data_IF_447987788151
#
_entry.id   IF_447987788151
#
_cell.length_a   1.000
_cell.length_b   1.000
_cell.length_c   1.000
_cell.angle_alpha   90.00
_cell.angle_beta   90.00
_cell.angle_gamma   90.00
#
_symmetry.space_group_name_H-M   'P 1'
#
loop_
_entity.id
_entity.type
_entity.pdbx_description
1 polymer ?
#
# COMPACT_ATOMS: atom_id res chain seq x y z
N UNK A 1 -7.42 -23.93 17.62
CA UNK A 1 -6.85 -22.82 18.95
C UNK A 1 -7.57 -21.79 19.47
N UNK A 2 -8.06 -22.03 20.83
CA UNK A 2 -8.83 -20.84 21.15
C UNK A 2 -7.67 -19.70 22.03
N UNK A 3 -7.77 -18.92 20.91
CA UNK A 3 -6.42 -17.73 21.73
C UNK A 3 -7.17 -17.94 23.21
N UNK A 4 -6.73 -17.37 24.17
CA UNK A 4 -6.68 -16.51 25.59
C UNK A 4 -6.97 -14.98 25.33
N UNK A 5 -8.21 -14.44 25.94
CA UNK A 5 -8.17 -13.28 25.22
C UNK A 5 -6.72 -12.42 26.53
N UNK A 6 -6.46 -11.30 25.69
CA UNK A 6 -5.33 -10.59 26.21
C UNK A 6 -5.77 -10.48 27.84
N UNK A 7 -4.71 -10.34 28.63
CA UNK A 7 -4.45 -9.59 29.76
C UNK A 7 -4.37 -8.15 29.57
N UNK A 8 -4.95 -7.52 30.31
CA UNK A 8 -4.37 -5.49 30.70
C UNK A 8 -2.99 -5.79 30.97
N UNK A 9 -2.21 -6.02 31.32
CA UNK A 9 -0.61 -6.68 31.53
C UNK A 9 0.51 -7.20 30.00
N UNK A 10 -0.31 -7.79 29.58
CA UNK A 10 -0.05 -7.91 28.29
C UNK A 10 -0.06 -7.14 27.52
N UNK A 11 -0.94 -5.91 27.45
CA UNK A 11 -1.38 -4.67 26.34
C UNK A 11 -0.38 -3.68 26.68
N UNK A 12 -0.47 -3.69 28.01
CA UNK A 12 0.42 -2.82 29.14
C UNK A 12 2.07 -2.88 28.65
N UNK A 13 2.46 -4.11 28.42
CA UNK A 13 3.86 -4.47 28.34
C UNK A 13 4.43 -4.21 26.85
N UNK A 14 3.17 -4.29 25.77
CA UNK A 14 2.97 -4.46 24.70
C UNK A 14 3.39 -3.05 24.06
N UNK A 15 2.68 -2.35 24.70
CA UNK A 15 2.35 -0.93 24.35
C UNK A 15 3.73 0.38 24.94
N UNK A 16 4.75 -0.93 25.21
CA UNK A 16 5.94 -0.68 26.68
C UNK A 16 5.73 0.83 27.87
N UNK A 17 4.39 -0.01 28.15
CA UNK A 17 4.01 1.27 29.58
C UNK A 17 3.80 0.10 30.42
N UNK A 18 5.11 -0.78 31.24
CA UNK A 18 5.29 -1.72 31.99
C UNK A 18 5.39 -1.06 33.31
N UNK A 19 5.43 0.05 33.39
CA UNK A 19 5.58 1.14 35.00
C UNK A 19 3.85 1.41 34.96
N UNK A 20 3.28 1.20 34.01
CA UNK A 20 1.47 1.12 34.74
C UNK A 20 0.74 -0.15 35.12
N UNK A 21 1.61 -1.25 34.93
CA UNK A 21 1.52 -2.61 35.53
C UNK A 21 0.49 -2.60 36.94
N UNK A 22 1.61 -2.16 37.81
CA UNK A 22 1.27 -2.62 39.60
C UNK A 22 -0.25 -1.29 39.82
N UNK A 23 -0.04 -0.15 39.46
CA UNK A 23 -0.87 0.62 39.63
C UNK A 23 -1.95 0.25 39.09
N UNK A 24 -2.15 -0.65 37.73
CA UNK A 24 -3.84 -0.56 37.12
C UNK A 24 -3.86 -2.01 37.89
N UNK A 25 -2.87 -3.02 38.31
CA UNK A 25 -3.52 -4.16 39.51
C UNK A 25 -4.03 -3.81 40.76
N UNK A 26 -2.97 -2.64 41.08
CA UNK A 26 -3.84 -2.08 43.04
C UNK A 26 -4.91 -1.49 42.35
N UNK A 27 -5.66 -0.55 41.42
CA UNK A 27 -6.91 -0.33 40.95
C UNK A 27 -7.79 -1.20 40.62
N UNK A 28 -7.64 -2.54 40.67
CA UNK A 28 -8.31 -3.71 40.03
C UNK A 28 -8.86 -3.44 38.15
N UNK A 29 -8.34 -2.55 37.74
CA UNK A 29 -8.58 -2.45 36.16
C UNK A 29 -8.54 -3.96 35.16
N UNK A 30 -9.08 -4.47 35.14
CA UNK A 30 -9.43 -6.08 34.66
C UNK A 30 -10.01 -5.05 33.14
N UNK A 31 -10.36 -6.25 32.21
CA UNK A 31 -10.51 -5.81 30.99
C UNK A 31 -11.63 -5.44 30.56
N UNK A 32 -12.40 -5.43 31.51
CA UNK A 32 -14.02 -4.77 31.29
C UNK A 32 -13.97 -3.10 31.49
N UNK A 33 -13.14 -3.07 32.67
CA UNK A 33 -12.83 -1.55 33.06
C UNK A 33 -12.07 -0.83 32.53
N UNK A 34 -11.11 -1.86 32.20
CA UNK A 34 -10.22 -0.92 30.68
C UNK A 34 -10.91 -0.30 29.34
N UNK A 35 -11.90 -1.05 29.15
CA UNK A 35 -12.29 -0.51 27.84
C UNK A 35 -13.67 0.53 28.22
N UNK A 36 -13.63 0.88 29.34
CA UNK A 36 -14.50 1.91 29.92
C UNK A 36 -13.53 3.16 30.45
N UNK A 37 -12.42 3.05 30.55
CA UNK A 37 -11.88 4.77 30.95
C UNK A 37 -11.76 5.69 30.00
N UNK A 38 -12.19 6.72 31.24
CA UNK A 38 -12.55 8.04 30.40
C UNK A 38 -11.60 8.93 30.29
N UNK A 39 -11.65 10.41 30.32
CA UNK A 39 -11.10 11.24 30.64
C UNK A 39 -10.53 11.54 31.99
N UNK A 40 -11.45 11.49 32.68
CA UNK A 40 -11.65 11.51 34.42
C UNK A 40 -10.62 10.42 35.42
N UNK A 41 -10.80 9.41 34.75
CA UNK A 41 -10.59 7.88 35.32
C UNK A 41 -9.10 8.01 35.13
N UNK A 42 -8.73 8.31 33.90
CA UNK A 42 -7.08 8.23 33.73
C UNK A 42 -6.36 9.44 34.10
N UNK A 43 -6.98 10.35 34.85
CA UNK A 43 -6.74 11.51 35.07
C UNK A 43 -6.30 10.95 36.58
N UNK A 44 -7.06 10.05 37.20
CA UNK A 44 -7.01 9.61 38.29
C UNK A 44 -5.85 8.62 38.51
N UNK A 45 -5.85 7.51 37.44
CA UNK A 45 -4.79 6.43 37.48
C UNK A 45 -3.64 6.71 36.76
N UNK A 46 -3.56 7.81 35.88
CA UNK A 46 -1.74 7.89 35.27
C UNK A 46 -2.13 9.64 35.20
N UNK A 47 -1.36 10.30 36.89
CA UNK A 47 -0.89 11.50 37.18
C UNK A 47 -0.34 12.50 36.11
N UNK A 48 0.75 11.69 35.64
CA UNK A 48 1.71 12.02 35.07
C UNK A 48 0.92 12.44 33.02
N UNK A 49 0.80 13.30 33.26
CA UNK A 49 0.33 14.12 31.69
C UNK A 49 1.11 13.43 30.38
N UNK A 50 2.43 13.44 30.26
CA UNK A 50 2.89 13.13 29.30
C UNK A 50 2.78 11.07 29.00
N UNK A 51 2.46 10.32 30.25
CA UNK A 51 2.03 9.32 30.18
C UNK A 51 1.13 8.94 29.63
N UNK A 52 0.00 9.92 30.24
CA UNK A 52 -1.39 9.46 29.90
C UNK A 52 -1.90 9.65 28.47
N UNK A 53 -1.11 11.37 28.05
CA UNK A 53 -1.43 11.57 26.52
C UNK A 53 -0.66 10.21 25.68
N UNK A 54 0.11 10.02 25.76
CA UNK A 54 0.70 8.56 25.09
C UNK A 54 -0.52 7.41 25.63
N UNK A 55 -1.11 7.48 26.59
CA UNK A 55 -1.86 6.11 26.76
C UNK A 55 -3.16 6.17 26.30
N UNK A 56 -3.93 7.12 26.37
CA UNK A 56 -5.00 7.47 25.50
C UNK A 56 -5.12 7.39 23.99
N UNK A 57 -3.36 7.78 23.57
CA UNK A 57 -3.61 7.92 21.65
C UNK A 57 -4.06 6.26 21.43
N UNK A 58 -2.65 5.05 22.75
CA UNK A 58 -3.12 3.85 22.24
C UNK A 58 -4.46 3.08 22.89
N UNK A 59 -5.17 3.73 23.70
CA UNK A 59 -6.29 3.14 23.81
C UNK A 59 -7.72 3.40 23.05
N UNK A 60 -7.70 4.43 22.32
CA UNK A 60 -8.31 4.79 21.30
C UNK A 60 -8.56 4.28 20.15
N UNK A 61 -6.62 3.92 20.11
CA UNK A 61 -6.38 3.35 18.98
C UNK A 61 -6.64 1.62 19.05
N UNK A 62 -6.71 0.97 20.21
CA UNK A 62 -6.97 -0.18 20.44
C UNK A 62 -8.67 -0.62 20.38
N UNK A 63 -9.22 0.70 21.02
CA UNK A 63 -10.49 0.81 20.74
C UNK A 63 -11.37 0.31 19.61
N UNK A 64 -10.62 1.51 18.23
CA UNK A 64 -10.55 1.24 16.93
C UNK A 64 -10.28 -0.30 16.48
N UNK A 65 -9.46 -1.07 16.93
CA UNK A 65 -9.46 -2.50 16.37
C UNK A 65 -10.63 -3.29 17.13
N UNK A 66 -11.03 -3.00 18.11
CA UNK A 66 -11.87 -4.14 18.82
C UNK A 66 -13.50 -3.38 20.16
N UNK A 67 -14.12 -4.10 19.47
CA UNK A 67 -15.60 -4.00 20.10
C UNK A 67 -16.65 -4.58 20.32
N UNK A 68 -16.75 -5.17 21.11
CA UNK A 68 -17.67 -6.65 21.73
C UNK A 68 -19.14 -6.23 21.37
N UNK A 69 -19.58 -7.48 21.00
CA UNK A 69 -21.02 -7.47 20.93
C UNK A 69 -21.45 -6.95 22.09
N UNK A 70 -22.66 -5.63 21.89
CA UNK A 70 -23.60 -5.85 22.74
C UNK A 70 -25.15 -6.00 22.97
N UNK A 71 -26.03 -6.11 23.52
CA UNK A 71 -27.28 -6.80 23.31
C UNK A 71 -27.95 -6.78 22.01
N UNK A 72 -27.85 -7.63 21.29
CA UNK A 72 -28.58 -7.90 19.88
C UNK A 72 -27.92 -7.56 18.90
N UNK A 73 -26.36 -7.22 19.51
CA UNK A 73 -25.18 -6.30 17.82
C UNK A 73 -24.66 -6.81 17.87
N UNK A 74 -24.02 -7.92 16.78
CA UNK A 74 -22.67 -8.75 16.79
C UNK A 74 -21.56 -7.69 17.03
N UNK A 75 -20.52 -8.23 17.32
CA UNK A 75 -19.34 -7.42 17.18
C UNK A 75 -19.06 -7.27 16.02
N UNK A 76 -18.18 -6.11 16.56
CA UNK A 76 -17.65 -5.20 15.28
C UNK A 76 -16.03 -4.68 15.24
N UNK A 77 -15.66 -4.11 14.46
CA UNK A 77 -14.16 -3.56 14.70
C UNK A 77 -13.00 -4.97 13.47
N UNK A 78 -11.75 -3.54 13.32
CA UNK A 78 -11.44 -4.00 11.99
C UNK A 78 -11.08 -5.68 12.58
N UNK A 79 -10.69 -6.37 13.45
CA UNK A 79 -10.32 -7.71 13.92
C UNK A 79 -11.67 -8.36 13.46
N UNK A 80 -12.59 -8.16 14.30
CA UNK A 80 -14.16 -8.89 14.35
C UNK A 80 -14.47 -8.78 12.08
N UNK A 81 -13.90 -7.87 11.94
CA UNK A 81 -13.98 -7.89 10.49
C UNK A 81 -13.02 -8.56 10.01
N UNK A 82 -12.27 -8.62 9.67
CA UNK A 82 -10.91 -9.79 9.60
C UNK A 82 -11.28 -10.88 9.98
N UNK A 83 -11.40 -11.62 10.91
CA UNK A 83 -12.42 -12.82 11.76
C UNK A 83 -13.62 -13.22 10.73
N UNK A 84 -14.15 -12.48 10.29
CA UNK A 84 -15.53 -12.60 9.52
C UNK A 84 -15.48 -13.04 8.33
N UNK A 85 -14.38 -12.28 7.80
CA UNK A 85 -13.71 -12.38 6.51
C UNK A 85 -12.69 -13.96 6.36
N UNK A 86 -12.23 -14.23 7.40
CA UNK A 86 -11.10 -15.30 7.81
C UNK A 86 -12.63 -16.69 7.75
N UNK A 87 -12.96 -16.43 8.79
CA UNK A 87 -14.42 -17.56 8.85
C UNK A 87 -14.84 -17.66 7.83
N UNK A 88 -15.22 -16.83 6.99
CA UNK A 88 -16.01 -17.27 5.60
C UNK A 88 -15.18 -17.94 4.37
N UNK A 89 -13.49 -17.74 4.67
CA UNK A 89 -12.67 -18.88 3.88
C UNK A 89 -12.76 -20.26 4.36
N UNK A 90 -12.99 -20.39 5.92
CA UNK A 90 -12.45 -21.47 6.26
C UNK A 90 -13.95 -22.59 6.09
N UNK A 91 -15.11 -21.73 5.93
CA UNK A 91 -16.47 -22.27 5.48
C UNK A 91 -16.77 -22.74 4.40
N UNK A 92 -15.70 -21.99 3.39
CA UNK A 92 -15.85 -22.51 1.88
C UNK A 92 -14.74 -23.77 1.92
N UNK A 93 -14.13 -24.27 2.80
CA UNK A 93 -13.58 -25.27 2.24
C UNK A 93 -14.06 -26.77 2.84
N UNK A 94 -15.11 -26.30 3.90
CA UNK A 94 -15.55 -27.59 4.58
C UNK A 94 -16.76 -27.97 3.55
N UNK A 95 -17.68 -27.47 2.81
CA UNK A 95 -18.84 -27.54 1.97
C UNK A 95 -18.53 -27.91 1.17
N UNK A 96 -17.64 -28.77 0.44
CA UNK A 96 -17.72 -29.51 -1.22
C UNK A 96 -17.41 -30.99 -0.90
N UNK A 97 -17.43 -31.87 -0.17
CA UNK A 97 -17.41 -32.77 -0.53
C UNK A 97 -18.74 -34.50 -0.09
N UNK A 98 -19.30 -34.31 -1.01
CA UNK A 98 -20.06 -36.15 -1.19
C UNK A 98 -20.31 -36.02 -2.58
N UNK A 99 -19.23 -37.11 -3.06
CA UNK A 99 -19.40 -38.21 -3.72
C UNK A 99 -17.90 -38.90 -4.62
N UNK A 100 -17.44 -40.12 -3.19
CA UNK A 100 -17.28 -41.52 -4.03
C UNK A 100 -15.62 -41.01 -4.56
N UNK A 101 -14.50 -41.34 -4.26
CA UNK A 101 -13.23 -42.17 -4.49
C UNK A 101 -13.77 -43.11 -5.74
N UNK A 102 -12.54 -43.51 -6.49
CA UNK A 102 -11.51 -44.63 -6.37
C UNK A 102 -10.31 -44.02 -6.76
N UNK A 103 -9.08 -44.37 -5.90
CA UNK A 103 -7.44 -44.24 -6.09
C UNK A 103 -6.78 -44.10 -7.35
N UNK A 104 -6.15 -43.40 -6.57
CA UNK A 104 -4.79 -43.85 -6.77
C UNK A 104 -3.94 -43.16 -8.28
N UNK A 105 -3.84 -41.67 -8.45
CA UNK A 105 -2.20 -41.38 -9.09
C UNK A 105 -1.67 -40.08 -8.62
N UNK A 106 -0.74 -40.23 -8.00
CA UNK A 106 0.55 -39.20 -7.35
C UNK A 106 0.49 -38.21 -8.55
N UNK A 107 0.83 -36.70 -8.63
CA UNK A 107 1.28 -35.82 -9.47
C UNK A 107 0.69 -34.89 -10.20
N UNK A 108 0.57 -33.44 -10.10
CA UNK A 108 1.80 -32.88 -9.53
C UNK A 108 1.30 -31.41 -9.17
N UNK A 109 1.56 -30.86 -7.84
CA UNK A 109 1.49 -29.12 -7.71
C UNK A 109 3.08 -28.85 -8.44
N UNK A 110 2.89 -28.07 -9.20
CA UNK A 110 3.53 -26.74 -10.05
C UNK A 110 4.83 -26.34 -8.95
N UNK A 111 5.53 -27.51 -7.44
CA UNK A 111 6.39 -26.80 -6.96
C UNK A 111 7.78 -26.55 -7.55
N UNK A 112 7.44 -25.16 -7.72
CA UNK A 112 9.32 -24.71 -8.32
C UNK A 112 10.34 -24.14 -7.18
N UNK A 113 10.79 -25.48 -7.04
CA UNK A 113 11.86 -26.09 -6.44
C UNK A 113 12.90 -24.66 -6.00
N UNK A 114 12.39 -24.27 -4.81
CA UNK A 114 12.98 -23.44 -4.02
C UNK A 114 14.37 -24.08 -3.68
N UNK A 115 15.51 -23.86 -4.19
CA UNK A 115 16.36 -24.82 -4.13
C UNK A 115 17.99 -24.02 -3.30
N UNK A 116 17.40 -23.09 -2.44
CA UNK A 116 18.62 -22.01 -1.64
C UNK A 116 17.83 -22.94 -0.02
N UNK A 117 19.04 -23.54 0.81
CA UNK A 117 18.72 -23.63 1.90
C UNK A 117 18.29 -22.58 3.00
N UNK A 118 17.29 -22.94 3.65
CA UNK A 118 17.34 -21.84 4.90
C UNK A 118 18.74 -20.97 5.97
N UNK A 119 19.52 -22.05 5.66
CA UNK A 119 21.35 -21.67 6.31
C UNK A 119 21.89 -20.76 5.12
N UNK A 120 21.80 -20.55 3.79
CA UNK A 120 22.13 -19.84 2.48
C UNK A 120 21.61 -18.84 2.72
N UNK A 121 19.84 -18.28 3.20
CA UNK A 121 19.15 -17.30 3.31
C UNK A 121 19.72 -16.78 3.84
N UNK A 122 19.81 -17.25 5.31
CA UNK A 122 20.21 -16.52 6.62
C UNK A 122 21.60 -15.84 6.18
N UNK A 123 22.50 -16.76 5.43
CA UNK A 123 24.06 -16.13 5.42
C UNK A 123 23.95 -14.99 4.14
N UNK A 124 22.84 -15.05 3.39
CA UNK A 124 22.56 -13.67 2.19
C UNK A 124 22.19 -12.84 3.01
N UNK A 125 21.43 -12.68 3.66
CA UNK A 125 20.37 -11.46 4.20
C UNK A 125 21.45 -10.92 5.45
N UNK A 126 21.84 -11.64 6.26
CA UNK A 126 22.94 -11.33 6.69
C UNK A 126 23.89 -10.19 6.31
N UNK A 127 24.31 -10.97 5.07
CA UNK A 127 25.61 -9.83 4.38
C UNK A 127 24.92 -8.94 3.55
N UNK A 128 24.01 -8.75 3.07
CA UNK A 128 22.55 -7.69 2.47
C UNK A 128 22.82 -6.72 3.81
N UNK A 129 22.80 -7.36 4.66
CA UNK A 129 22.44 -5.95 6.14
C UNK A 129 23.26 -5.15 6.01
N UNK A 130 24.68 -5.44 5.96
CA UNK A 130 26.06 -5.10 5.80
C UNK A 130 27.00 -4.34 4.54
N UNK A 131 26.67 -4.78 3.70
CA UNK A 131 27.17 -4.37 2.31
C UNK A 131 26.22 -4.35 1.28
N UNK A 132 26.82 -3.56 0.15
CA UNK A 132 25.81 -3.20 -1.40
C UNK A 132 27.24 -3.18 -2.54
N UNK A 133 28.33 -3.70 -2.04
CA UNK A 133 29.07 -4.21 -2.94
C UNK A 133 29.72 -5.33 -2.61
N UNK A 134 30.31 -6.21 -3.78
CA UNK A 134 29.75 -6.00 -5.34
C UNK A 134 28.35 -5.75 -5.57
N UNK A 135 28.40 -4.97 -6.49
CA UNK A 135 27.11 -4.63 -6.94
C UNK A 135 26.31 -5.65 -7.52
N UNK A 136 26.88 -6.49 -8.48
CA UNK A 136 26.57 -8.35 -9.34
C UNK A 136 26.27 -8.83 -7.92
N UNK A 137 26.70 -8.92 -6.72
CA UNK A 137 26.52 -9.88 -5.85
C UNK A 137 25.47 -9.51 -4.91
N UNK A 138 25.41 -8.20 -4.48
CA UNK A 138 23.98 -7.42 -3.93
C UNK A 138 22.90 -7.93 -4.70
N UNK A 139 22.86 -7.90 -6.15
CA UNK A 139 21.67 -8.10 -6.99
C UNK A 139 21.67 -9.18 -7.04
N UNK A 140 22.35 -10.32 -7.03
CA UNK A 140 21.89 -12.00 -6.76
C UNK A 140 21.40 -11.92 -5.71
N UNK A 141 22.37 -11.65 -4.95
CA UNK A 141 21.35 -12.16 -3.17
C UNK A 141 20.41 -11.42 -3.35
N UNK A 142 19.76 -10.37 -3.77
CA UNK A 142 18.52 -10.09 -3.38
C UNK A 142 17.21 -10.65 -4.07
N UNK A 143 17.80 -11.48 -5.49
CA UNK A 143 17.21 -12.40 -6.60
C UNK A 143 16.82 -13.31 -5.75
N UNK A 144 17.74 -14.20 -5.18
CA UNK A 144 17.66 -15.28 -4.30
C UNK A 144 16.72 -15.14 -3.03
N UNK A 145 16.93 -14.58 -2.85
CA UNK A 145 15.91 -13.96 -1.41
C UNK A 145 14.51 -13.15 -1.54
N UNK A 146 14.36 -12.86 -2.53
CA UNK A 146 13.33 -12.03 -3.29
C UNK A 146 11.55 -12.96 -2.78
N UNK A 147 11.50 -14.29 -2.82
CA UNK A 147 10.47 -14.70 -2.40
C UNK A 147 10.20 -14.92 -0.63
N UNK A 148 11.43 -15.22 0.09
CA UNK A 148 11.76 -14.52 1.40
C UNK A 148 10.87 -13.52 1.68
N UNK A 149 11.68 -12.01 1.28
CA UNK A 149 11.30 -11.12 1.31
C UNK A 149 9.82 -10.72 1.06
N UNK A 150 9.20 -11.38 0.01
CA UNK A 150 7.66 -11.58 -0.22
C UNK A 150 6.95 -12.27 0.92
N UNK A 151 7.09 -12.99 1.58
CA UNK A 151 6.24 -14.02 2.71
C UNK A 151 6.78 -13.16 3.94
N UNK A 152 8.01 -12.35 4.25
CA UNK A 152 7.89 -11.62 5.06
C UNK A 152 7.21 -10.15 5.45
N UNK A 153 6.77 -9.89 4.23
CA UNK A 153 5.96 -8.78 3.59
C UNK A 153 4.45 -8.96 4.28
N UNK A 154 4.21 -9.96 3.57
CA UNK A 154 3.06 -10.43 3.94
C UNK A 154 2.69 -10.73 5.42
N UNK A 155 3.81 -11.31 6.11
CA UNK A 155 3.52 -11.85 7.61
C UNK A 155 3.97 -10.76 8.35
N UNK A 156 4.48 -9.50 8.29
CA UNK A 156 5.16 -8.81 9.11
C UNK A 156 4.85 -7.41 8.89
N UNK A 157 4.63 -7.17 7.66
CA UNK A 157 4.61 -5.54 7.08
C UNK A 157 5.53 -5.32 6.47
N UNK A 158 5.87 -4.36 5.43
CA UNK A 158 6.31 -3.47 4.41
C UNK A 158 7.94 -2.59 5.49
N UNK A 159 7.61 -2.14 6.31
CA UNK A 159 8.42 -1.44 7.41
C UNK A 159 9.22 -2.12 8.45
N UNK A 160 8.58 -3.46 8.84
CA UNK A 160 9.79 -4.65 9.34
C UNK A 160 10.58 -5.27 8.32
N UNK A 161 10.21 -5.50 6.78
CA UNK A 161 10.88 -5.91 6.13
C UNK A 161 11.74 -5.38 5.41
N UNK A 162 11.38 -3.74 5.47
CA UNK A 162 13.01 -3.05 5.15
C UNK A 162 13.78 -2.87 5.90
N UNK A 163 13.66 -3.00 7.31
CA UNK A 163 14.70 -3.27 8.29
C UNK A 163 15.39 -4.28 8.12
N UNK A 164 14.93 -5.38 7.83
CA UNK A 164 15.46 -7.00 7.58
C UNK A 164 15.92 -6.56 5.81
N UNK A 165 15.66 -5.83 5.31
CA UNK A 165 16.51 -5.98 3.73
C UNK A 165 16.14 -4.05 3.34
N UNK A 166 17.17 -3.57 4.10
CA UNK A 166 17.36 -2.03 3.24
C UNK A 166 17.61 -2.06 2.03
N UNK A 167 17.99 -2.76 1.19
CA UNK A 167 18.79 -2.99 -0.26
C UNK A 167 17.35 -2.98 -0.89
N UNK A 168 16.15 -3.07 -0.82
CA UNK A 168 14.94 -3.61 -1.58
C UNK A 168 14.73 -1.82 -2.16
N UNK A 169 14.81 -0.83 -1.86
CA UNK A 169 14.87 0.76 -2.46
C UNK A 169 16.55 0.96 -2.66
N UNK A 170 17.32 0.36 -3.03
CA UNK A 170 18.33 0.51 -3.87
C UNK A 170 17.46 0.55 -5.28
N UNK A 171 18.38 1.34 -6.34
CA UNK A 171 17.88 1.19 -7.74
C UNK A 171 17.82 -0.35 -8.35
N UNK A 172 16.68 -0.36 -9.19
CA UNK A 172 16.68 -1.95 -9.91
C UNK A 172 15.91 -2.85 -9.04
N UNK A 173 16.25 -2.72 -7.42
CA UNK A 173 15.51 -3.80 -6.82
C UNK A 173 13.98 -4.15 -6.84
N UNK A 174 13.30 -2.97 -6.85
CA UNK A 174 11.86 -3.21 -6.79
C UNK A 174 11.35 -3.53 -8.05
N UNK A 175 12.05 -3.76 -9.13
CA UNK A 175 11.84 -4.21 -10.19
C UNK A 175 12.10 -5.56 -10.30
N UNK A 176 12.92 -5.93 -10.45
CA UNK A 176 14.07 -7.51 -9.89
C UNK A 176 12.74 -8.35 -8.65
N UNK A 177 12.30 -7.46 -8.03
CA UNK A 177 11.19 -8.46 -7.09
C UNK A 177 9.61 -8.47 -7.50
N UNK A 178 9.55 -7.20 -8.50
CA UNK A 178 8.27 -7.51 -9.26
C UNK A 178 8.30 -8.50 -10.18
N UNK A 179 9.29 -8.75 -10.92
CA UNK A 179 9.59 -9.51 -12.19
C UNK A 179 9.43 -10.65 -11.15
N UNK A 180 10.02 -11.21 -10.14
CA UNK A 180 9.48 -12.69 -9.35
C UNK A 180 8.40 -12.60 -9.69
N UNK A 181 7.66 -11.75 -9.22
CA UNK A 181 5.88 -11.63 -8.30
C UNK A 181 5.17 -12.21 -10.24
N UNK A 182 5.44 -11.06 -10.96
CA UNK A 182 5.03 -10.90 -11.69
C UNK A 182 5.56 -11.40 -12.76
N UNK A 183 6.07 -12.07 -13.88
CA UNK A 183 7.25 -12.52 -14.34
C UNK A 183 6.92 -11.61 -16.10
N UNK A 184 5.32 -12.00 -16.62
CA UNK A 184 4.56 -11.94 -17.39
C UNK A 184 4.15 -10.16 -17.35
N UNK A 185 4.34 -9.41 -16.27
CA UNK A 185 3.58 -8.06 -16.27
C UNK A 185 4.30 -7.30 -16.30
N UNK A 186 5.65 -7.12 -15.96
CA UNK A 186 7.02 -6.79 -15.55
C UNK A 186 6.85 -5.46 -16.52
N UNK A 187 7.21 -6.20 -17.76
CA UNK A 187 7.38 -4.45 -19.09
C UNK A 187 6.49 -4.64 -19.59
N UNK A 188 4.86 -4.60 -19.18
CA UNK A 188 4.01 -4.02 -20.19
C UNK A 188 3.53 -2.85 -19.97
N UNK A 189 4.07 -1.84 -18.95
CA UNK A 189 3.98 -0.36 -18.84
C UNK A 189 4.59 0.09 -20.33
N UNK A 190 5.83 -0.05 -20.68
CA UNK A 190 6.63 0.33 -21.66
C UNK A 190 6.25 -0.92 -22.79
N UNK A 191 5.46 -1.61 -22.59
CA UNK A 191 5.01 -2.00 -24.17
C UNK A 191 3.52 -1.52 -24.55
N UNK A 192 3.01 -1.46 -23.87
CA UNK A 192 1.49 -0.50 -24.11
C UNK A 192 1.09 0.63 -23.92
N UNK A 193 2.04 1.36 -22.99
CA UNK A 193 1.57 2.82 -23.10
C UNK A 193 1.46 4.14 -24.13
N UNK A 194 2.47 3.46 -25.25
CA UNK A 194 2.21 4.54 -26.34
C UNK A 194 0.98 4.72 -27.16
N UNK A 195 0.37 3.01 -27.28
CA UNK A 195 -0.97 2.73 -27.75
C UNK A 195 -2.40 3.25 -26.73
N UNK A 196 -2.01 3.25 -25.72
CA UNK A 196 -3.03 3.24 -24.38
C UNK A 196 -3.30 4.84 -24.25
N UNK A 197 -1.82 5.18 -24.27
CA UNK A 197 -1.72 6.86 -24.14
C UNK A 197 -2.80 7.56 -25.08
N UNK A 198 -2.89 7.33 -26.60
CA UNK A 198 -3.41 8.02 -27.69
C UNK A 198 -5.15 7.64 -27.43
N UNK A 199 -5.46 6.42 -26.83
CA UNK A 199 -6.48 6.18 -26.59
C UNK A 199 -7.28 6.72 -25.53
N UNK A 200 -6.49 6.98 -24.35
CA UNK A 200 -6.89 7.46 -23.35
C UNK A 200 -7.30 9.07 -23.46
N UNK A 201 -6.16 10.01 -24.01
CA UNK A 201 -6.37 11.02 -24.42
C UNK A 201 -7.47 11.80 -25.81
N UNK A 202 -7.85 10.64 -26.54
CA UNK A 202 -8.94 10.38 -27.39
C UNK A 202 -10.43 10.80 -26.36
N UNK A 203 -10.11 9.68 -25.45
CA UNK A 203 -11.29 9.43 -24.36
C UNK A 203 -11.63 10.90 -23.74
N UNK A 204 -10.48 11.56 -23.48
CA UNK A 204 -10.67 12.85 -22.37
C UNK A 204 -10.88 13.25 -22.83
N UNK A 205 -10.40 14.01 -24.08
CA UNK A 205 -10.85 14.85 -25.23
C UNK A 205 -12.35 15.19 -25.69
N UNK A 206 -13.11 14.14 -25.82
CA UNK A 206 -14.23 13.79 -26.01
C UNK A 206 -15.48 13.35 -24.69
N UNK A 207 -14.98 13.42 -23.45
CA UNK A 207 -15.65 12.95 -22.72
C UNK A 207 -15.58 14.22 -21.49
N UNK A 208 -14.64 14.36 -21.44
CA UNK A 208 -13.92 16.18 -20.79
C UNK A 208 -13.51 17.33 -21.13
N UNK A 209 -14.54 17.74 -21.97
CA UNK A 209 -14.05 19.03 -22.89
C UNK A 209 -13.28 20.01 -21.65
N UNK A 210 -12.36 20.84 -22.57
CA UNK A 210 -11.89 21.56 -20.95
C UNK A 210 -10.76 20.85 -20.24
N UNK A 211 -10.56 19.68 -20.30
CA UNK A 211 -9.71 19.57 -19.21
C UNK A 211 -8.05 19.71 -19.01
N UNK A 212 -7.92 20.04 -20.16
CA UNK A 212 -6.21 20.95 -19.96
C UNK A 212 -6.06 22.04 -19.61
N UNK A 213 -7.57 23.06 -19.05
CA UNK A 213 -7.27 24.13 -18.70
C UNK A 213 -7.56 24.38 -17.14
N UNK A 214 -7.84 22.73 -16.45
CA UNK A 214 -8.19 22.69 -15.12
C UNK A 214 -6.56 21.93 -14.56
N UNK A 215 -6.02 22.15 -15.41
CA UNK A 215 -4.44 21.42 -15.23
C UNK A 215 -3.71 22.54 -14.76
N UNK A 216 -3.12 22.28 -13.49
CA UNK A 216 -2.63 23.86 -12.50
C UNK A 216 -1.06 24.00 -13.38
N UNK A 217 -0.56 23.42 -14.78
CA UNK A 217 0.67 23.28 -15.29
C UNK A 217 0.70 23.59 -16.50
N UNK A 218 1.16 23.87 -17.56
CA UNK A 218 1.44 24.27 -18.86
C UNK A 218 1.64 22.65 -19.41
N UNK A 219 0.74 22.82 -20.23
CA UNK A 219 0.61 21.09 -20.71
C UNK A 219 1.04 21.27 -22.04
N UNK A 220 1.85 22.32 -22.66
CA UNK A 220 2.74 22.77 -23.51
C UNK A 220 3.95 21.90 -23.68
N UNK A 221 4.50 22.24 -22.85
CA UNK A 221 6.02 21.38 -22.55
C UNK A 221 5.74 19.91 -21.89
N UNK A 222 4.94 19.31 -21.84
CA UNK A 222 4.60 17.47 -21.82
C UNK A 222 4.56 17.07 -23.09
N UNK A 223 5.17 15.88 -23.27
CA UNK A 223 5.14 14.88 -24.13
C UNK A 223 3.44 14.79 -24.29
N UNK A 224 3.35 14.06 -25.16
CA UNK A 224 1.60 12.97 -25.28
C UNK A 224 2.14 12.04 -24.46
N UNK A 225 2.89 11.29 -24.18
CA UNK A 225 2.79 10.27 -22.97
C UNK A 225 2.63 10.66 -21.57
N UNK A 226 3.36 11.85 -21.79
CA UNK A 226 3.40 12.20 -19.76
C UNK A 226 1.90 13.15 -20.05
N UNK A 227 1.15 13.67 -20.80
CA UNK A 227 0.00 14.38 -21.03
C UNK A 227 -1.07 13.42 -20.83
N UNK A 228 -0.73 11.50 -21.09
CA UNK A 228 -1.82 10.66 -20.78
C UNK A 228 -1.88 10.48 -19.38
N UNK A 229 -0.85 10.77 -18.55
CA UNK A 229 -0.84 10.07 -16.73
C UNK A 229 -1.50 11.27 -16.47
N UNK A 230 -1.24 12.84 -16.70
CA UNK A 230 -2.41 13.79 -16.05
C UNK A 230 -3.68 13.54 -16.67
N UNK A 231 -3.92 13.01 -17.67
CA UNK A 231 -4.91 12.84 -17.93
C UNK A 231 -6.16 11.31 -17.09
N UNK A 232 -5.87 10.56 -16.40
CA UNK A 232 -6.01 9.66 -15.53
C UNK A 232 -6.70 10.08 -14.16
N UNK A 233 -6.42 10.70 -13.83
CA UNK A 233 -7.17 11.23 -12.54
C UNK A 233 -8.23 11.98 -13.05
N UNK A 234 -8.42 12.82 -14.26
CA UNK A 234 -9.80 13.40 -14.72
C UNK A 234 -10.44 12.52 -15.50
N UNK A 235 -10.26 11.34 -15.78
CA UNK A 235 -11.08 10.34 -16.40
C UNK A 235 -11.64 9.08 -15.10
N UNK A 236 -10.92 9.16 -14.19
CA UNK A 236 -10.87 8.22 -13.13
C UNK A 236 -11.11 8.94 -11.82
N UNK A 237 -12.07 10.22 -12.00
CA UNK A 237 -12.61 10.74 -10.56
C UNK A 237 -12.65 9.70 -9.64
N UNK A 238 -12.37 9.72 -8.31
CA UNK A 238 -12.85 9.12 -6.96
C UNK A 238 -14.05 9.33 -6.31
N UNK A 239 -15.42 8.93 -7.23
CA UNK A 239 -16.72 9.48 -6.58
C UNK A 239 -17.13 8.95 -5.30
N UNK A 240 -15.82 8.36 -4.44
CA UNK A 240 -16.25 8.21 -3.19
C UNK A 240 -17.31 9.60 -2.57
N UNK A 241 -18.56 8.74 -2.28
CA UNK A 241 -18.94 9.90 -1.12
C UNK A 241 -18.51 9.74 0.03
N UNK A 242 -17.45 10.74 0.48
CA UNK A 242 -16.92 10.81 2.06
C UNK A 242 -18.32 11.33 2.93
N UNK A 243 -18.22 10.66 3.87
CA UNK A 243 -18.75 10.73 4.86
C UNK A 243 -19.87 11.77 4.98
N UNK A 244 -21.24 11.93 5.21
CA UNK A 244 -22.29 13.30 4.98
C UNK A 244 -21.62 14.64 5.50
N UNK A 245 -21.02 15.37 4.50
CA UNK A 245 -20.25 16.92 4.92
C UNK A 245 -19.55 17.12 4.54
N UNK A 246 -18.59 16.28 3.93
CA UNK A 246 -17.18 16.70 3.19
C UNK A 246 -17.61 15.87 1.97
N UNK A 247 -17.67 16.98 1.02
CA UNK A 247 -17.89 17.22 -0.48
C UNK A 247 -16.75 16.55 -1.26
N UNK A 248 -17.01 16.14 -2.31
CA UNK A 248 -16.46 15.85 -3.57
C UNK A 248 -15.32 16.01 -3.54
N UNK A 249 -14.54 15.05 -3.66
CA UNK A 249 -12.32 15.33 -4.65
C UNK A 249 -12.71 16.40 -5.49
N UNK A 250 -12.01 17.18 -5.14
CA UNK A 250 -11.90 18.13 -6.50
C UNK A 250 -10.82 17.09 -7.51
N UNK A 251 -10.88 17.96 -8.71
CA UNK A 251 -10.18 16.93 -9.55
C UNK A 251 -8.43 16.96 -9.58
N UNK A 252 -8.30 18.40 -9.37
CA UNK A 252 -7.04 19.08 -8.35
C UNK A 252 -6.24 18.14 -7.53
N UNK A 253 -6.92 17.74 -6.69
CA UNK A 253 -6.26 16.58 -5.35
C UNK A 253 -6.13 15.14 -5.36
N UNK A 254 -6.98 15.21 -6.55
CA UNK A 254 -6.93 13.19 -7.22
C UNK A 254 -5.62 13.54 -8.60
N UNK A 255 -5.48 14.32 -9.06
CA UNK A 255 -3.91 14.99 -9.63
C UNK A 255 -3.18 15.10 -8.91
N UNK A 256 -2.99 15.73 -7.93
CA UNK A 256 -1.90 15.82 -6.92
C UNK A 256 -1.96 14.59 -6.17
N UNK A 257 -2.82 13.92 -5.86
CA UNK A 257 -2.37 12.48 -5.26
C UNK A 257 -1.56 11.58 -5.92
N UNK A 258 -1.94 11.15 -7.84
CA UNK A 258 -1.03 10.40 -8.42
C UNK A 258 0.45 11.27 -8.96
N UNK A 259 0.63 12.25 -9.00
CA UNK A 259 1.45 13.08 -9.33
C UNK A 259 1.92 14.28 -8.87
N UNK A 260 2.19 14.40 -7.65
CA UNK A 260 2.59 15.35 -6.97
C UNK A 260 3.73 16.57 -8.03
N UNK A 261 3.69 17.34 -8.59
CA UNK A 261 4.25 18.59 -8.75
C UNK A 261 4.57 19.52 -7.93
N UNK A 262 5.86 20.28 -8.15
CA UNK A 262 6.95 20.85 -7.21
C UNK A 262 7.67 21.36 -7.97
N UNK A 263 7.95 23.32 -7.17
CA UNK A 263 8.68 23.60 -7.89
C UNK A 263 10.24 23.28 -7.79
N UNK A 264 11.12 23.13 -8.75
CA UNK A 264 12.93 22.68 -8.99
C UNK A 264 13.17 23.33 -8.09
N UNK A 265 13.23 24.71 -6.63
CA UNK A 265 13.76 24.93 -5.74
C UNK A 265 13.40 24.41 -4.28
N UNK A 266 12.28 23.25 -4.66
CA UNK A 266 12.12 22.05 -3.21
C UNK A 266 13.22 21.42 -2.57
N UNK A 267 13.17 22.09 -1.66
CA UNK A 267 14.39 20.59 -0.75
C UNK A 267 13.67 19.49 -0.49
N UNK A 268 13.94 18.28 -1.53
CA UNK A 268 13.48 16.85 -1.29
C UNK A 268 13.42 16.45 -0.03
N UNK A 269 14.75 16.39 0.71
CA UNK A 269 14.76 16.10 1.85
C UNK A 269 13.88 16.68 3.09
N UNK A 270 13.58 17.71 2.95
CA UNK A 270 12.78 18.43 3.65
C UNK A 270 11.70 18.00 3.90
N UNK A 271 11.16 18.56 2.08
CA UNK A 271 9.61 17.74 2.09
C UNK A 271 9.48 16.48 2.32
N UNK A 272 10.40 15.10 2.58
CA UNK A 272 10.18 13.75 2.35
C UNK A 272 9.73 13.98 4.13
N UNK A 273 10.64 14.82 4.71
CA UNK A 273 10.38 15.09 6.46
C UNK A 273 8.97 15.15 6.56
N UNK A 274 8.27 16.49 6.28
CA UNK A 274 6.84 16.95 6.46
C UNK A 274 5.66 16.17 5.89
N UNK A 275 5.88 14.64 5.54
CA UNK A 275 5.07 14.39 4.73
C UNK A 275 3.97 13.95 5.97
N UNK A 276 2.43 14.24 5.85
CA UNK A 276 1.40 13.50 6.47
C UNK A 276 1.03 12.73 5.87
N UNK A 277 1.62 10.86 6.13
CA UNK A 277 0.79 9.99 5.52
C UNK A 277 -0.57 9.52 6.04
N UNK A 278 -0.87 10.33 6.94
CA UNK A 278 -2.75 10.15 6.91
C UNK A 278 -3.35 11.22 5.58
N UNK A 279 -2.39 11.70 5.17
CA UNK A 279 -3.29 13.04 4.04
C UNK A 279 -3.00 12.38 3.02
N UNK A 280 -1.35 12.60 2.49
CA UNK A 280 -0.94 11.67 1.56
C UNK A 280 -0.21 10.61 1.53
N UNK A 281 -0.60 8.98 1.57
CA UNK A 281 -0.10 7.89 1.67
C UNK A 281 0.79 7.92 0.69
N UNK A 282 1.84 6.90 1.05
CA UNK A 282 2.91 6.42 0.29
C UNK A 282 2.73 5.53 -0.28
N UNK A 283 2.99 4.79 -1.35
CA UNK A 283 4.30 5.16 -2.35
C UNK A 283 3.06 6.52 -3.51
N UNK A 284 3.86 7.42 -4.04
CA UNK A 284 3.36 8.58 -4.87
C UNK A 284 4.66 9.09 -5.85
N UNK A 285 4.21 9.17 -6.94
CA UNK A 285 5.57 9.96 -7.88
C UNK A 285 5.42 11.64 -7.43
N UNK A 286 6.87 12.17 -7.36
CA UNK A 286 7.04 13.64 -7.50
C UNK A 286 7.53 13.91 -9.01
N UNK A 287 7.21 14.97 -9.24
CA UNK A 287 7.98 15.92 -10.08
C UNK A 287 8.14 17.25 -9.80
N UNK A 288 9.91 17.42 -9.94
CA UNK A 288 10.09 18.81 -9.51
C UNK A 288 10.68 19.41 -10.83
N UNK A 289 9.84 20.44 -10.95
CA UNK A 289 9.57 21.32 -12.50
C UNK A 289 10.50 22.88 -11.83
N UNK A 290 11.22 22.85 -13.14
CA UNK A 290 11.88 24.07 -13.52
C UNK A 290 11.17 24.67 -14.87
N UNK A 291 10.53 25.75 -14.52
CA UNK A 291 9.41 26.17 -15.95
C UNK A 291 10.39 27.09 -16.48
N UNK A 292 11.43 27.78 -15.70
CA UNK A 292 12.29 28.66 -16.83
C UNK A 292 13.01 27.82 -17.75
N UNK A 293 14.01 27.06 -16.83
CA UNK A 293 14.53 25.98 -17.83
C UNK A 293 14.37 24.78 -18.72
N UNK A 294 12.82 24.99 -18.44
CA UNK A 294 12.38 23.40 -18.78
C UNK A 294 12.88 22.12 -18.50
N UNK A 295 13.14 21.59 -17.59
CA UNK A 295 13.95 20.78 -17.13
C UNK A 295 13.29 20.45 -15.76
N UNK A 296 13.12 18.92 -15.87
CA UNK A 296 12.70 18.19 -14.74
C UNK A 296 13.12 17.33 -14.04
N UNK A 297 12.83 16.79 -13.13
CA UNK A 297 13.61 15.31 -12.13
C UNK A 297 12.41 14.62 -11.62
N UNK A 298 12.38 13.56 -11.78
CA UNK A 298 11.25 12.81 -11.41
C UNK A 298 11.81 11.91 -10.08
N UNK A 299 10.98 11.93 -9.27
CA UNK A 299 11.12 10.95 -7.72
C UNK A 299 9.60 9.91 -7.70
N UNK A 300 9.84 8.63 -6.68
CA UNK A 300 8.98 7.98 -6.29
C UNK A 300 9.39 7.85 -4.91
N UNK A 301 8.29 8.40 -4.31
CA UNK A 301 8.56 8.42 -2.26
C UNK A 301 7.81 7.18 -1.52
N UNK A 302 8.87 7.01 -0.97
CA UNK A 302 8.29 5.83 -0.13
C UNK A 302 8.96 5.99 1.32
N UNK A 303 8.26 5.82 2.40
CA UNK A 303 9.08 5.95 3.77
C UNK A 303 9.72 6.83 3.82
N UNK A 304 8.84 7.74 3.43
CA UNK A 304 10.07 9.71 3.70
C UNK A 304 11.49 9.49 2.75
N UNK A 305 11.21 8.81 2.26
CA UNK A 305 12.49 8.44 0.80
C UNK A 305 12.39 8.79 -0.37
N UNK A 306 13.00 9.89 -0.94
CA UNK A 306 12.70 9.92 -2.55
C UNK A 306 13.98 9.30 -3.15
N UNK A 307 13.01 8.42 -4.55
CA UNK A 307 14.38 7.33 -5.11
C UNK A 307 14.12 8.12 -6.54
N UNK A 308 15.36 8.31 -7.05
CA UNK A 308 15.11 9.18 -8.05
C UNK A 308 14.81 8.05 -9.25
N UNK A 309 13.85 8.42 -10.79
CA UNK A 309 13.82 7.93 -11.79
C UNK A 309 14.35 8.36 -12.81
N UNK A 310 14.08 8.16 -14.08
CA UNK A 310 14.90 8.70 -15.37
C UNK A 310 13.88 9.50 -15.96
N UNK A 311 13.19 9.23 -15.49
CA UNK A 311 11.49 9.58 -16.71
C UNK A 311 10.16 9.78 -15.94
N UNK A 312 9.43 10.41 -16.67
CA UNK A 312 7.72 9.97 -15.85
C UNK A 312 7.48 8.53 -15.82
N UNK A 313 7.60 8.20 -16.74
CA UNK A 313 7.38 6.72 -17.27
C UNK A 313 8.13 5.57 -16.61
N UNK A 314 9.14 5.96 -16.08
CA UNK A 314 9.96 5.02 -15.11
C UNK A 314 9.72 5.16 -13.74
N UNK A 315 9.37 7.08 -13.23
CA UNK A 315 8.58 6.72 -11.88
C UNK A 315 7.21 6.37 -11.51
N UNK A 316 6.32 6.53 -12.62
CA UNK A 316 5.00 5.51 -12.61
C UNK A 316 5.38 4.41 -12.76
N UNK A 317 5.91 3.89 -13.13
CA UNK A 317 6.06 1.75 -13.64
C UNK A 317 6.71 1.68 -12.44
N UNK A 318 7.89 2.43 -11.53
CA UNK A 318 8.30 1.80 -10.16
C UNK A 318 7.46 1.98 -9.03
N UNK A 319 6.63 3.17 -9.16
CA UNK A 319 5.76 3.49 -7.65
C UNK A 319 4.44 2.58 -7.96
N UNK A 320 3.91 2.20 -9.04
CA UNK A 320 2.53 1.08 -9.36
C UNK A 320 3.39 -0.59 -8.84
N UNK A 321 4.74 -0.98 -9.21
CA UNK A 321 5.55 -2.00 -9.03
C UNK A 321 5.62 -2.43 -7.09
N UNK A 322 5.73 -1.06 -6.49
CA UNK A 322 5.84 -0.95 -5.40
C UNK A 322 4.73 -1.64 -4.40
N UNK A 323 3.35 -1.10 -4.92
CA UNK A 323 2.17 -1.84 -4.68
C UNK A 323 1.76 -3.30 -4.17
N UNK A 324 2.68 -3.71 -5.03
CA UNK A 324 2.65 -5.18 -5.27
C UNK A 324 3.71 -6.03 -4.52
N UNK A 325 5.16 -5.20 -4.67
CA UNK A 325 6.03 -5.62 -4.04
C UNK A 325 6.17 -5.26 -2.48
N UNK A 326 5.86 -4.53 -1.92
CA UNK A 326 5.71 -4.01 -0.62
C UNK A 326 4.48 -4.11 -0.04
N UNK A 327 2.96 -4.67 -0.67
CA UNK A 327 1.70 -5.24 -0.41
C UNK A 327 0.95 -4.15 0.01
N UNK A 328 1.03 -2.81 -0.32
CA UNK A 328 0.40 -1.68 -0.10
C UNK A 328 -0.53 -1.38 -0.93
N UNK A 329 -1.72 -1.22 -0.21
CA UNK A 329 -3.06 -0.47 -0.96
C UNK A 329 -2.95 0.72 -1.81
N UNK A 330 -3.61 1.21 -2.64
CA UNK A 330 -3.87 1.97 -3.70
C UNK A 330 -4.35 3.13 -2.50
N UNK A 331 -3.41 4.78 -2.46
CA UNK A 331 -4.45 5.19 -1.44
C UNK A 331 -5.39 6.20 -2.39
N UNK A 332 -6.71 6.34 -1.77
CA UNK A 332 -7.86 6.51 -2.13
C UNK A 332 -8.27 7.46 -3.57
N UNK A 333 -7.53 8.38 -3.39
CA UNK A 333 -7.82 9.94 -3.85
C UNK A 333 -7.48 9.57 -5.41
N UNK A 334 -6.39 9.02 -5.84
CA UNK A 334 -5.85 8.32 -6.74
C UNK A 334 -6.04 6.58 -7.67
N UNK A 335 -7.16 5.82 -6.58
CA UNK A 335 -6.86 4.27 -6.48
C UNK A 335 -7.78 4.04 -8.08
N UNK A 336 -8.48 4.66 -8.56
CA UNK A 336 -9.03 4.30 -9.80
C UNK A 336 -7.85 4.71 -11.11
N UNK A 337 -7.05 5.29 -10.85
CA UNK A 337 -6.53 4.94 -11.63
C UNK A 337 -4.95 4.40 -11.79
N UNK A 338 -4.43 3.95 -10.72
CA UNK A 338 -3.63 2.72 -10.12
C UNK A 338 -4.39 1.47 -10.76
N UNK A 339 -5.93 1.48 -10.55
CA UNK A 339 -6.57 0.08 -10.92
C UNK A 339 -6.84 0.21 -12.97
N UNK A 340 -6.88 0.88 -13.58
CA UNK A 340 -6.86 1.56 -15.00
C UNK A 340 -5.18 0.70 -15.15
N UNK A 341 -4.27 1.00 -14.91
CA UNK A 341 -2.77 0.82 -14.76
C UNK A 341 -2.63 -0.92 -14.65
N UNK A 342 -3.37 -1.04 -13.30
CA UNK A 342 -3.27 -2.85 -13.13
C UNK A 342 -4.05 -3.41 -13.83
N UNK A 343 -5.09 -3.24 -14.74
CA UNK A 343 -5.88 -3.83 -15.34
C UNK A 343 -6.05 -4.19 -16.85
N UNK A 344 -5.72 -2.43 -17.40
CA UNK A 344 -5.33 -2.44 -18.78
C UNK A 344 -3.89 -2.47 -19.24
N UNK A 345 -3.16 -2.02 -18.49
CA UNK A 345 -1.47 -2.42 -19.09
C UNK A 345 -0.93 -3.59 -18.31
N UNK A 346 -0.59 -3.51 -17.10
CA UNK A 346 -0.45 -4.81 -16.29
C UNK A 346 -0.90 -6.09 -16.47
N UNK A 347 -2.45 -6.10 -16.96
CA UNK A 347 -3.39 -6.74 -17.24
C UNK A 347 -3.33 -7.93 -15.33
N UNK A 348 -2.92 -7.64 -14.90
CA UNK A 348 -2.99 -8.34 -13.14
C UNK A 348 -4.66 -8.12 -12.61
N UNK A 349 -5.22 -9.37 -13.33
CA UNK A 349 -6.44 -9.44 -12.79
C UNK A 349 -6.56 -10.33 -11.00
N UNK A 350 -6.64 -9.28 -10.04
CA UNK A 350 -6.73 -9.90 -8.51
C UNK A 350 -8.33 -10.53 -8.36
N UNK A 351 -8.33 -11.38 -8.76
CA UNK A 351 -9.77 -12.65 -8.57
C UNK A 351 -10.75 -11.46 -7.43
N UNK A 352 -10.74 -10.59 -6.89
CA UNK A 352 -11.67 -10.18 -5.47
C UNK A 352 -11.46 -8.77 -5.82
N UNK A 353 -11.26 -8.02 -6.58
CA UNK A 353 -11.52 -6.43 -6.48
C UNK A 353 -12.80 -6.36 -7.33
N UNK A 354 -13.86 -5.68 -6.48
CA UNK A 354 -14.72 -4.70 -6.81
C UNK A 354 -14.07 -3.27 -7.86
N UNK A 355 -14.27 -3.85 -9.60
CA UNK A 355 -13.55 -2.89 -10.27
C UNK A 355 -14.59 -1.59 -10.01
N UNK A 356 -13.62 -0.73 -10.06
CA UNK A 356 -14.38 0.74 -10.22
C UNK A 356 -14.63 1.26 -11.27
N UNK A 357 -16.18 1.70 -11.44
CA UNK A 357 -16.95 1.50 -12.56
C UNK A 357 -16.47 2.21 -14.02
N UNK A 358 -16.11 3.75 -13.64
CA UNK A 358 -15.22 4.65 -14.26
C UNK A 358 -14.16 3.35 -14.91
N UNK A 359 -13.28 2.94 -14.26
CA UNK A 359 -12.16 1.64 -14.96
C UNK A 359 -12.85 0.74 -15.76
N UNK A 360 -14.02 0.08 -15.05
CA UNK A 360 -15.01 -0.53 -16.15
C UNK A 360 -15.70 0.15 -17.55
N UNK A 361 -15.99 0.79 -17.08
CA UNK A 361 -16.61 2.29 -18.48
C UNK A 361 -15.55 2.05 -19.67
N UNK A 362 -14.37 2.21 -18.95
CA UNK A 362 -13.06 2.70 -20.08
C UNK A 362 -12.70 1.37 -20.54
N UNK A 363 -12.63 0.52 -19.41
CA UNK A 363 -12.00 -1.06 -20.79
C UNK A 363 -13.10 -1.11 -21.41
N UNK A 364 -14.44 -1.05 -21.37
CA UNK A 364 -15.37 -1.74 -22.00
C UNK A 364 -15.06 -0.58 -23.55
N UNK A 365 -15.06 0.22 -23.40
CA UNK A 365 -14.41 1.40 -24.67
C UNK A 365 -13.53 1.40 -25.19
N UNK A 366 -12.25 0.62 -24.49
CA UNK A 366 -10.98 0.10 -25.25
C UNK A 366 -10.90 -1.00 -25.91
N UNK A 367 -11.43 -1.47 -25.32
CA UNK A 367 -11.76 -3.30 -25.88
C UNK A 367 -13.14 -3.04 -27.02
N UNK A 368 -13.41 -1.45 -27.74
CA UNK A 368 -14.23 -1.50 -28.71
C UNK A 368 -13.32 -0.80 -29.36
N UNK A 369 -12.45 -0.58 -29.52
CA UNK A 369 -11.73 -0.15 -30.14
C UNK A 369 -10.82 -1.40 -31.18
#
# INVERSE_FOLDING_TARGET
FIMSEPEVKSILTRWGMDELIETFEDNEIDLESFKLLDETSLKELIPKVGLRVKFAYRLKSYEAFYTKSTSGRPASGWLEEHLKYSRKRVKKYSTTEEATSPEGKHDNDEDTDDSVSEEDTQKMKTWLQHNEQPRATMEEYMLKTAKRRQILIKSKGFKEALVEYPKILLPGMIEQDFQVLQPESAEKLYEKWPAVCKVILSYTEKNFPGWMKELPWDCTLLTEEELGFFALPYVFQSRHKRKKGRGSMSVSAGVKAFIDIRSNVTNIKSFCGDIDETVHPQPFTVVLWDLKQKSRQFFVLIERKALPATSLLKAIDTCFKMHFVFDIEYQPDCEASWQFLQSIIYELNTAITKEISSVKAFRAYYNSM
#
